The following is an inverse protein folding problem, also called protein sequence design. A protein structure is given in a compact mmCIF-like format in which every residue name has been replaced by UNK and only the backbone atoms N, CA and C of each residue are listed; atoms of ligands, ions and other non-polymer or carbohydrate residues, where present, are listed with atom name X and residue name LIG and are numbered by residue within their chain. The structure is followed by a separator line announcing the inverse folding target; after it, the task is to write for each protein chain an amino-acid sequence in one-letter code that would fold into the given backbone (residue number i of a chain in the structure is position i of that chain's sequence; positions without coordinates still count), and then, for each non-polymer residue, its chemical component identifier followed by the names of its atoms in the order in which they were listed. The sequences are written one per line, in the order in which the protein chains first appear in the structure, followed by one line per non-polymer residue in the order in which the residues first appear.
data_IF_138693848063
#
_entry.id   IF_138693848063
#
_cell.length_a   1.000
_cell.length_b   1.000
_cell.length_c   1.000
_cell.angle_alpha   90.00
_cell.angle_beta   90.00
_cell.angle_gamma   90.00
#
_symmetry.space_group_name_H-M   'P 1'
#
loop_
_entity.id
_entity.type
_entity.pdbx_description
1 polymer ?
#
# COMPACT_ATOMS: atom_id res chain seq x y z
N UNK A 1 16.03 -10.06 0.81
CA UNK A 1 14.50 -9.35 1.12
C UNK A 1 14.55 -8.20 2.15
N UNK A 2 13.68 -7.63 1.64
CA UNK A 2 13.74 -5.79 1.93
C UNK A 2 12.45 -5.57 2.74
N UNK A 3 12.23 -5.13 3.77
CA UNK A 3 11.14 -4.41 4.16
C UNK A 3 11.03 -2.82 3.97
N UNK A 4 10.23 -2.18 3.83
CA UNK A 4 9.61 -0.91 3.64
C UNK A 4 8.46 -0.56 4.77
N UNK A 5 8.96 -0.07 5.40
CA UNK A 5 7.55 0.71 6.63
C UNK A 5 7.38 2.42 6.49
N UNK A 6 6.38 1.84 5.60
CA UNK A 6 5.68 3.20 4.57
C UNK A 6 5.13 3.70 5.82
N UNK A 7 4.13 3.47 6.87
CA UNK A 7 3.64 3.82 8.08
C UNK A 7 3.67 3.11 9.38
N UNK A 8 4.03 3.42 10.54
CA UNK A 8 3.25 2.86 11.77
C UNK A 8 2.70 3.43 12.78
N UNK A 9 2.13 4.49 12.44
CA UNK A 9 1.21 5.22 13.61
C UNK A 9 -0.18 4.68 14.09
N UNK A 10 -0.68 5.17 14.97
CA UNK A 10 -1.72 4.98 15.22
C UNK A 10 -2.70 5.83 14.71
N UNK A 11 -4.17 5.15 14.92
CA UNK A 11 -5.53 6.04 14.23
C UNK A 11 -5.15 7.14 14.46
N UNK A 12 -4.79 8.11 15.42
CA UNK A 12 -4.64 9.08 15.66
C UNK A 12 -3.64 10.32 14.60
N UNK A 13 -4.30 11.48 14.09
CA UNK A 13 -3.18 11.97 13.43
C UNK A 13 -2.30 12.47 13.81
N UNK A 14 -0.78 12.12 13.17
CA UNK A 14 0.55 12.72 13.53
C UNK A 14 1.09 13.51 12.82
N UNK A 15 2.05 14.45 12.81
CA UNK A 15 2.56 15.13 11.86
C UNK A 15 3.78 14.13 11.49
N UNK A 16 4.56 13.23 11.95
CA UNK A 16 5.54 12.47 12.14
C UNK A 16 5.02 11.10 11.73
N UNK A 17 4.28 10.64 11.70
CA UNK A 17 3.55 8.87 11.86
C UNK A 17 2.56 9.17 10.69
N UNK A 18 2.58 7.98 10.27
CA UNK A 18 1.27 7.82 9.31
C UNK A 18 0.48 6.04 9.53
N UNK A 19 -0.99 6.36 8.95
CA UNK A 19 -1.03 4.70 9.01
C UNK A 19 -0.43 3.73 8.92
N UNK A 20 -0.77 2.70 9.05
CA UNK A 20 -0.05 1.40 9.45
C UNK A 20 -0.05 0.80 7.91
N UNK A 21 1.14 0.85 7.12
CA UNK A 21 1.13 0.39 5.70
C UNK A 21 2.92 -0.05 5.60
N UNK A 22 3.14 -1.85 5.22
CA UNK A 22 4.44 -1.87 5.10
C UNK A 22 4.40 -3.00 3.97
N UNK A 23 5.61 -2.91 3.11
CA UNK A 23 5.76 -3.22 2.21
C UNK A 23 7.03 -4.43 1.88
N UNK A 24 7.23 -5.99 1.76
CA UNK A 24 7.88 -6.72 2.06
C UNK A 24 8.23 -6.79 0.56
N UNK A 25 9.61 -6.93 0.16
CA UNK A 25 9.96 -7.17 -1.23
C UNK A 25 11.12 -8.44 -1.23
N UNK A 26 10.26 -10.04 -1.56
CA UNK A 26 11.10 -11.04 -1.92
C UNK A 26 11.90 -11.08 -3.18
N UNK A 27 12.80 -11.23 -3.97
CA UNK A 27 13.18 -11.09 -5.23
C UNK A 27 12.71 -9.98 -5.86
N UNK A 28 12.21 -10.14 -7.27
CA UNK A 28 11.08 -9.43 -7.93
C UNK A 28 9.72 -8.89 -7.54
N UNK A 29 9.17 -9.33 -6.51
CA UNK A 29 7.78 -9.57 -5.50
C UNK A 29 8.02 -8.36 -4.66
N UNK A 30 6.72 -7.78 -4.33
CA UNK A 30 6.38 -6.95 -3.71
C UNK A 30 5.16 -7.31 -3.30
N UNK A 31 4.87 -7.47 -1.67
CA UNK A 31 4.05 -7.77 -0.81
C UNK A 31 3.52 -6.77 -0.14
N UNK A 32 2.39 -6.28 -0.18
CA UNK A 32 1.68 -5.14 0.82
C UNK A 32 0.86 -5.40 1.98
N UNK A 33 1.28 -4.97 3.00
CA UNK A 33 0.07 -4.94 4.03
C UNK A 33 -0.31 -4.29 4.93
N UNK A 34 -1.43 -3.90 4.65
CA UNK A 34 -2.33 -2.50 5.19
C UNK A 34 -1.95 -1.47 3.91
N UNK A 35 -3.21 -0.63 3.68
CA UNK A 35 -3.19 0.10 3.33
C UNK A 35 -3.75 2.13 4.04
N UNK A 36 -3.29 2.16 4.67
CA UNK A 36 -3.66 3.28 5.81
C UNK A 36 -3.33 4.75 5.06
N UNK A 37 -3.39 5.45 6.20
CA UNK A 37 -3.60 6.97 5.28
C UNK A 37 -2.38 7.36 4.92
N UNK A 38 -1.86 7.84 3.52
CA UNK A 38 -0.80 8.31 2.83
C UNK A 38 0.07 7.14 2.10
N UNK A 39 -0.90 6.07 2.57
CA UNK A 39 0.50 4.86 1.52
C UNK A 39 0.50 4.53 0.81
N UNK A 40 -0.48 5.20 -0.56
CA UNK A 40 0.11 5.81 -1.96
C UNK A 40 1.05 6.21 -1.99
N UNK A 41 1.25 7.51 -1.45
CA UNK A 41 2.30 8.54 -1.71
C UNK A 41 3.59 8.15 -1.40
N UNK A 42 3.27 7.40 -0.20
CA UNK A 42 4.63 7.09 0.49
C UNK A 42 4.86 5.75 -0.30
N UNK A 43 4.71 5.20 -0.90
CA UNK A 43 5.07 4.18 -2.12
C UNK A 43 6.30 4.65 -2.96
N UNK A 44 5.54 6.12 -3.56
CA UNK A 44 6.05 6.77 -4.40
C UNK A 44 7.46 7.45 -4.00
N UNK A 45 7.37 7.44 -2.57
CA UNK A 45 8.67 8.86 -1.83
C UNK A 45 9.76 7.02 -1.32
N UNK A 46 9.51 5.86 -1.43
CA UNK A 46 10.16 4.72 -1.79
C UNK A 46 10.24 4.22 -3.01
N UNK A 47 10.56 4.91 -3.89
CA UNK A 47 10.14 4.51 -5.34
C UNK A 47 9.92 3.31 -5.75
N UNK A 48 8.33 2.74 -5.37
CA UNK A 48 7.76 1.42 -5.37
C UNK A 48 6.09 2.47 -6.31
N UNK A 49 6.27 1.64 -7.43
CA UNK A 49 4.89 1.98 -8.40
C UNK A 49 3.61 1.36 -7.69
N UNK A 50 2.58 1.39 -7.63
CA UNK A 50 1.23 0.70 -7.18
C UNK A 50 1.10 -0.45 -7.97
N UNK A 51 1.16 -0.16 -9.33
CA UNK A 51 1.14 -1.37 -10.33
C UNK A 51 2.22 -2.32 -10.07
N UNK A 52 3.41 -2.18 -9.19
CA UNK A 52 4.23 -3.36 -8.70
C UNK A 52 3.75 -4.06 -7.39
N UNK A 53 2.84 -3.77 -6.88
CA UNK A 53 2.21 -4.58 -6.11
C UNK A 53 0.93 -5.46 -6.46
N UNK A 54 1.33 -6.90 -6.78
CA UNK A 54 0.20 -7.55 -6.77
C UNK A 54 -0.44 -8.08 -6.19
N UNK A 55 -0.02 -8.53 -4.66
CA UNK A 55 -0.33 -8.76 -3.32
C UNK A 55 -0.75 -7.86 -2.50
N UNK A 56 -1.60 -7.76 -1.88
CA UNK A 56 -2.42 -7.08 -0.89
C UNK A 56 -3.06 -7.59 0.28
N UNK A 57 -2.34 -7.28 1.43
CA UNK A 57 -2.91 -8.03 2.52
C UNK A 57 -2.98 -7.24 3.69
N UNK A 58 -4.88 -7.52 4.18
CA UNK A 58 -5.12 -6.39 5.40
C UNK A 58 -5.24 -7.25 6.52
N UNK A 59 -4.45 -6.65 7.60
CA UNK A 59 -4.68 -6.95 9.01
C UNK A 59 -5.88 -7.00 9.99
N UNK A 60 -6.85 -6.12 9.07
CA UNK A 60 -7.96 -6.04 9.67
C UNK A 60 -8.80 -4.75 8.87
N UNK A 61 -9.76 -4.40 9.02
CA UNK A 61 -10.66 -3.51 8.57
C UNK A 61 -11.04 -1.99 9.24
N UNK A 62 -9.89 -1.41 10.17
CA UNK A 62 -10.04 -0.54 10.77
C UNK A 62 -9.79 0.75 10.20
N UNK A 63 -10.20 1.90 10.03
CA UNK A 63 -10.20 3.12 8.80
C UNK A 63 -8.51 3.09 8.56
N UNK A 64 -7.59 2.71 10.24
CA UNK A 64 -6.01 3.52 9.46
C UNK A 64 -5.30 2.01 8.79
N UNK A 65 -5.63 1.62 8.91
CA UNK A 65 -5.65 0.19 8.29
C UNK A 65 -5.78 0.15 6.30
N UNK A 66 -7.14 0.57 6.27
CA UNK A 66 -7.87 0.68 4.81
C UNK A 66 -7.98 1.43 3.88
N UNK A 67 -7.78 2.89 4.94
CA UNK A 67 -8.40 4.24 4.29
C UNK A 67 -8.37 4.48 2.58
N UNK A 68 -6.34 4.43 2.33
CA UNK A 68 -6.38 4.82 1.39
C UNK A 68 -6.41 3.63 -0.03
N UNK A 69 -6.71 3.10 0.21
CA UNK A 69 -7.16 1.41 -0.56
C UNK A 69 -7.86 2.41 -1.57
N UNK A 70 -8.79 2.93 -1.85
CA UNK A 70 -9.21 3.52 -3.31
C UNK A 70 -8.47 4.09 -3.80
N UNK A 71 -7.72 5.01 -2.72
CA UNK A 71 -6.44 5.94 -3.45
C UNK A 71 -5.25 5.08 -4.27
N UNK A 72 -5.03 3.65 -3.88
CA UNK A 72 -4.17 3.20 -4.44
C UNK A 72 -4.96 2.26 -5.80
N UNK A 73 -6.22 1.87 -5.56
CA UNK A 73 -6.56 1.06 -6.68
C UNK A 73 -6.75 2.05 -8.05
N UNK A 74 -7.08 3.52 -7.84
CA UNK A 74 -7.48 4.91 -8.49
C UNK A 74 -5.72 4.43 -9.10
N UNK A 75 -4.76 4.94 -8.50
CA UNK A 75 -3.57 4.68 -9.06
C UNK A 75 -2.93 3.96 -10.01
N UNK A 76 -3.70 2.29 -9.54
CA UNK A 76 -3.01 1.43 -10.36
C UNK A 76 -4.09 1.33 -11.53
N UNK A 77 -4.87 1.72 -11.61
CA UNK A 77 -6.16 1.83 -12.65
C UNK A 77 -5.48 3.07 -13.69
N UNK A 78 -4.98 4.33 -12.97
CA UNK A 78 -4.66 4.96 -13.82
C UNK A 78 -3.37 4.69 -14.64
N UNK A 79 -2.29 4.08 -14.11
CA UNK A 79 -1.18 3.79 -14.65
C UNK A 79 -1.14 2.81 -15.42
N UNK A 80 -2.14 1.87 -15.38
CA UNK A 80 -2.42 0.69 -16.48
C UNK A 80 -3.50 0.75 -17.20
N UNK A 81 -3.93 1.72 -17.48
CA UNK A 81 -5.49 1.92 -18.40
C UNK A 81 -5.80 1.38 -19.37
N UNK A 82 -6.41 0.31 -19.54
CA UNK A 82 -6.17 -0.42 -21.18
C UNK A 82 -5.34 -1.80 -21.00
N UNK A 83 -5.14 -1.74 -19.84
CA UNK A 83 -4.11 -3.24 -19.46
C UNK A 83 -4.91 -4.39 -18.68
N UNK A 84 -4.82 -5.48 -18.54
CA UNK A 84 -5.40 -6.33 -17.57
C UNK A 84 -4.26 -6.36 -16.34
N UNK A 85 -4.37 -5.92 -15.37
CA UNK A 85 -3.55 -5.69 -14.06
C UNK A 85 -4.05 -6.57 -12.89
N UNK A 86 -3.94 -7.48 -12.83
CA UNK A 86 -4.69 -8.03 -11.32
C UNK A 86 -3.84 -7.93 -9.77
N UNK A 87 -5.19 -7.66 -9.07
CA UNK A 87 -4.66 -7.33 -7.59
C UNK A 87 -4.83 -8.10 -6.74
N UNK A 88 -4.17 -9.32 -6.44
CA UNK A 88 -4.74 -10.06 -5.03
C UNK A 88 -5.25 -8.84 -3.91
N UNK A 89 -6.02 -9.64 -2.97
CA UNK A 89 -6.46 -8.55 -2.30
C UNK A 89 -7.13 -9.91 -1.09
N UNK A 90 -6.60 -9.52 -0.22
CA UNK A 90 -6.53 -10.69 0.89
C UNK A 90 -6.92 -10.33 2.46
N UNK A 91 -7.73 -10.48 3.16
CA UNK A 91 -7.92 -9.99 4.73
C UNK A 91 -9.94 -9.70 4.63
#
# INVERSE_FOLDING_TARGET
MKLYILGSGTPLPSADRFGSAYVLQIGDEYLMFDCGPSATQKLAKVGISPVQIDNLFFTHHHFDHDVDYPCFLLSRWNLEVGKENKLNVYG
#
